data_IF_773827131273
#
_entry.id   IF_773827131273
#
_cell.length_a   1.000
_cell.length_b   1.000
_cell.length_c   1.000
_cell.angle_alpha   90.00
_cell.angle_beta   90.00
_cell.angle_gamma   90.00
#
_symmetry.space_group_name_H-M   'P 1'
#
loop_
_entity.id
_entity.type
_entity.pdbx_description
1 polymer ?
#
# COMPACT_ATOMS: atom_id res chain seq x y z
N UNK A 1 13.74 15.22 -64.92
CA UNK A 1 12.84 13.97 -64.50
C UNK A 1 13.06 13.40 -63.25
N UNK A 2 14.71 12.73 -63.83
CA UNK A 2 15.65 11.99 -62.52
C UNK A 2 15.84 12.59 -61.34
N UNK A 3 15.66 14.18 -61.02
CA UNK A 3 16.27 15.23 -60.09
C UNK A 3 14.68 15.25 -59.19
N UNK A 4 13.78 15.47 -60.22
CA UNK A 4 12.73 15.29 -59.22
C UNK A 4 11.91 14.23 -59.05
N UNK A 5 11.93 12.75 -59.31
CA UNK A 5 11.51 11.60 -58.56
C UNK A 5 12.75 11.33 -57.61
N UNK A 6 14.14 11.32 -57.13
CA UNK A 6 14.61 11.69 -56.14
C UNK A 6 14.34 12.71 -55.35
N UNK A 7 13.88 13.68 -55.77
CA UNK A 7 12.93 14.71 -54.48
C UNK A 7 12.06 14.28 -53.97
N UNK A 8 11.13 13.96 -54.72
CA UNK A 8 9.54 13.33 -54.24
C UNK A 8 10.14 11.76 -53.45
N UNK A 9 10.69 11.07 -53.73
CA UNK A 9 11.54 9.93 -53.00
C UNK A 9 12.05 10.10 -51.63
N UNK A 10 12.62 11.20 -51.62
CA UNK A 10 13.02 12.23 -50.31
C UNK A 10 12.17 12.38 -48.87
N UNK A 11 11.04 13.25 -49.91
CA UNK A 11 10.48 13.88 -49.47
C UNK A 11 9.67 12.67 -48.74
N UNK A 12 9.06 11.90 -49.22
CA UNK A 12 8.28 10.54 -48.63
C UNK A 12 8.65 9.72 -47.65
N UNK A 13 10.39 9.59 -47.56
CA UNK A 13 11.50 9.39 -46.78
C UNK A 13 11.06 9.76 -45.62
N UNK A 14 11.28 11.31 -45.72
CA UNK A 14 11.42 12.27 -44.52
C UNK A 14 9.95 12.09 -43.49
N UNK A 15 8.64 12.29 -44.28
CA UNK A 15 7.46 11.71 -44.00
C UNK A 15 7.38 10.56 -43.24
N UNK A 16 7.87 9.46 -43.73
CA UNK A 16 8.00 7.70 -43.10
C UNK A 16 9.02 8.08 -42.18
N UNK A 17 10.04 9.02 -42.26
CA UNK A 17 11.03 9.00 -40.29
C UNK A 17 10.02 9.50 -40.07
N UNK A 18 9.62 10.73 -40.03
CA UNK A 18 8.86 11.91 -39.16
C UNK A 18 7.58 11.17 -38.48
N UNK A 19 6.76 10.55 -39.28
CA UNK A 19 5.67 9.85 -38.96
C UNK A 19 6.44 8.62 -37.35
N UNK A 20 7.18 7.66 -37.53
CA UNK A 20 8.00 6.74 -37.27
C UNK A 20 8.39 7.35 -35.73
N UNK A 21 9.23 9.20 -36.05
CA UNK A 21 10.09 9.64 -34.82
C UNK A 21 8.62 10.23 -33.46
N UNK A 22 7.64 10.52 -34.03
CA UNK A 22 6.35 10.71 -33.65
C UNK A 22 6.17 9.81 -32.89
N UNK A 23 5.32 8.84 -33.44
CA UNK A 23 5.41 7.64 -32.83
C UNK A 23 5.67 7.10 -31.87
N UNK A 24 7.01 7.12 -32.36
CA UNK A 24 8.45 6.53 -30.78
C UNK A 24 8.53 7.59 -29.43
N UNK A 25 8.29 8.86 -29.81
CA UNK A 25 7.95 9.76 -29.15
C UNK A 25 6.70 9.17 -28.31
N UNK A 26 6.17 9.75 -28.78
CA UNK A 26 4.49 8.68 -28.07
C UNK A 26 4.41 7.89 -27.22
N UNK A 27 5.22 6.60 -27.77
CA UNK A 27 5.27 5.44 -27.23
C UNK A 27 6.42 5.49 -25.50
N UNK A 28 7.13 6.23 -25.97
CA UNK A 28 8.25 6.96 -24.82
C UNK A 28 7.41 7.48 -23.35
N UNK A 29 6.75 8.32 -24.46
CA UNK A 29 5.90 9.16 -23.18
C UNK A 29 5.11 8.62 -22.71
N UNK A 30 4.21 7.32 -23.17
CA UNK A 30 3.18 6.46 -22.74
C UNK A 30 3.62 5.79 -21.57
N UNK A 31 4.81 4.95 -21.92
CA UNK A 31 6.08 3.91 -21.15
C UNK A 31 6.54 4.71 -20.21
N UNK A 32 6.96 6.23 -20.14
CA UNK A 32 7.08 7.10 -18.66
C UNK A 32 6.04 7.11 -17.99
N UNK A 33 4.74 7.54 -18.39
CA UNK A 33 3.95 7.64 -17.69
C UNK A 33 3.56 6.09 -16.65
N UNK A 34 3.25 5.44 -17.41
CA UNK A 34 3.14 3.60 -16.86
C UNK A 34 4.45 3.48 -15.69
N UNK A 35 5.22 3.21 -16.35
CA UNK A 35 6.62 2.88 -15.24
C UNK A 35 6.29 4.04 -14.23
N UNK A 36 6.21 5.20 -14.00
CA UNK A 36 6.33 6.25 -12.99
C UNK A 36 5.03 5.62 -12.01
N UNK A 37 3.77 5.03 -12.45
CA UNK A 37 3.21 4.73 -11.80
C UNK A 37 3.31 3.25 -11.15
N UNK A 38 3.91 2.56 -11.83
CA UNK A 38 4.29 1.07 -11.68
C UNK A 38 5.21 1.23 -10.40
N UNK A 39 6.29 2.27 -9.97
CA UNK A 39 7.18 2.50 -9.32
C UNK A 39 6.46 3.29 -8.04
N UNK A 40 5.36 3.96 -8.00
CA UNK A 40 4.57 4.63 -6.69
C UNK A 40 3.86 3.47 -6.47
N UNK A 41 3.23 2.45 -7.24
CA UNK A 41 2.90 1.88 -6.35
C UNK A 41 3.40 0.24 -6.37
N UNK A 42 4.49 -0.10 -6.32
CA UNK A 42 5.52 -0.88 -6.45
C UNK A 42 5.77 -0.18 -4.42
N UNK A 43 5.93 1.34 -4.47
CA UNK A 43 6.85 1.96 -3.15
C UNK A 43 5.73 1.54 -2.28
N UNK A 44 4.34 2.37 -2.80
CA UNK A 44 2.93 2.03 -1.71
C UNK A 44 2.31 0.71 -1.02
N UNK A 45 2.62 -0.55 -1.64
CA UNK A 45 2.27 -1.74 -1.79
C UNK A 45 3.70 -2.56 -0.94
N UNK A 46 5.00 -2.14 -1.11
CA UNK A 46 5.83 -3.02 -0.79
C UNK A 46 5.77 -3.62 0.43
N UNK A 47 5.31 -2.40 1.66
CA UNK A 47 5.59 -3.27 2.93
C UNK A 47 3.69 -3.90 3.36
N UNK A 48 3.25 -4.24 2.16
CA UNK A 48 1.79 -4.82 2.39
C UNK A 48 1.52 -5.99 3.20
N UNK A 49 2.44 -6.78 2.15
CA UNK A 49 2.32 -7.99 3.20
C UNK A 49 3.29 -8.54 4.87
N UNK A 50 4.46 -7.64 4.50
CA UNK A 50 4.74 -7.29 6.26
C UNK A 50 4.11 -6.64 6.89
N UNK A 51 3.36 -5.97 6.73
CA UNK A 51 2.02 -4.81 7.47
C UNK A 51 0.38 -6.17 7.76
N UNK A 52 0.24 -7.03 6.79
CA UNK A 52 -0.64 -7.81 7.06
C UNK A 52 0.13 -9.12 8.00
N UNK A 53 1.50 -9.65 8.56
CA UNK A 53 1.90 -10.54 9.26
C UNK A 53 1.64 -10.15 10.46
N UNK A 54 2.35 -8.58 10.07
CA UNK A 54 2.42 -7.39 11.73
C UNK A 54 1.17 -7.60 12.44
N UNK A 55 0.11 -7.61 11.55
CA UNK A 55 -1.42 -7.42 12.12
C UNK A 55 -1.55 -8.50 12.97
N UNK A 56 -1.35 -10.02 12.76
CA UNK A 56 -1.23 -11.54 13.56
C UNK A 56 -0.77 -11.14 14.96
N UNK A 57 0.49 -10.41 14.99
CA UNK A 57 1.13 -10.20 16.15
C UNK A 57 0.64 -9.01 16.89
N UNK A 58 0.32 -7.70 16.20
CA UNK A 58 -1.07 -6.84 17.20
C UNK A 58 -2.17 -7.61 17.69
N UNK A 59 -2.90 -8.50 17.27
CA UNK A 59 -4.03 -9.26 17.49
C UNK A 59 -3.69 -10.23 19.00
N UNK A 60 -2.02 -11.09 18.49
CA UNK A 60 -2.23 -11.84 19.56
C UNK A 60 -1.67 -10.81 21.11
N UNK A 61 -1.35 -10.04 20.75
CA UNK A 61 -0.75 -8.91 22.23
C UNK A 61 -1.96 -8.95 22.80
N UNK A 62 -3.57 -8.16 22.02
CA UNK A 62 -4.68 -7.76 22.45
C UNK A 62 -5.05 -8.99 23.07
N UNK A 63 -5.14 -9.89 22.30
CA UNK A 63 -5.88 -10.95 22.74
C UNK A 63 -5.00 -11.79 24.34
N UNK A 64 -3.90 -11.75 24.30
CA UNK A 64 -3.03 -11.88 25.55
C UNK A 64 -3.61 -11.03 26.75
N UNK A 65 -4.09 -9.81 26.56
CA UNK A 65 -4.37 -8.90 28.03
C UNK A 65 -6.23 -9.01 27.84
N UNK A 66 -6.77 -9.73 26.56
CA UNK A 66 -8.32 -10.08 26.90
C UNK A 66 -8.18 -11.09 27.73
N UNK A 67 -6.97 -11.96 27.71
CA UNK A 67 -7.34 -13.50 28.36
C UNK A 67 -6.96 -13.11 29.71
N UNK A 68 -6.46 -12.31 30.14
CA UNK A 68 -6.40 -12.18 31.74
C UNK A 68 -7.81 -12.06 32.22
N UNK A 69 -7.96 -12.86 33.46
CA UNK A 69 -9.27 -12.40 34.50
C UNK A 69 -9.30 -11.22 35.03
N UNK A 70 -10.36 -10.82 35.16
CA UNK A 70 -10.70 -9.39 35.95
C UNK A 70 -10.29 -9.26 37.23
N UNK A 71 -10.56 -10.25 37.78
CA UNK A 71 -9.78 -10.28 38.96
C UNK A 71 -8.76 -10.45 39.32
N UNK A 72 -7.47 -11.17 38.42
CA UNK A 72 -6.51 -11.22 38.47
C UNK A 72 -5.47 -9.95 38.09
N UNK A 73 -6.39 -8.98 37.49
CA UNK A 73 -5.96 -7.45 37.00
C UNK A 73 -6.40 -7.20 38.34
N UNK A 74 -7.13 -7.01 38.95
CA UNK A 74 -7.62 -6.07 40.12
C UNK A 74 -6.91 -6.54 41.30
N UNK A 75 -6.78 -7.75 41.84
CA UNK A 75 -5.78 -7.87 42.81
C UNK A 75 -4.68 -8.46 42.50
N UNK A 76 -4.09 -8.52 41.33
CA UNK A 76 -2.82 -8.41 40.55
C UNK A 76 -1.42 -7.56 41.65
N UNK A 77 -0.26 -8.06 42.17
CA UNK A 77 0.41 -6.93 42.46
C UNK A 77 1.34 -5.97 41.73
N UNK A 78 1.77 -5.02 42.33
CA UNK A 78 2.01 -4.27 41.59
C UNK A 78 2.97 -4.59 40.06
N UNK A 79 4.07 -5.35 40.13
CA UNK A 79 4.85 -6.06 38.92
C UNK A 79 4.04 -6.29 37.99
N UNK A 80 2.57 -7.05 38.45
CA UNK A 80 1.62 -7.66 37.19
C UNK A 80 0.83 -6.48 36.59
N UNK A 81 0.93 -5.65 37.32
CA UNK A 81 -0.03 -4.55 36.76
C UNK A 81 1.00 -3.73 35.88
N UNK A 82 2.20 -3.24 36.11
CA UNK A 82 3.50 -2.66 35.08
C UNK A 82 3.90 -3.45 33.57
N UNK A 83 3.59 -5.12 34.07
CA UNK A 83 3.67 -5.86 33.01
C UNK A 83 2.42 -5.49 31.87
N UNK A 84 1.07 -5.77 32.30
CA UNK A 84 0.20 -5.34 31.65
C UNK A 84 -0.05 -3.74 30.72
N UNK A 85 0.71 -2.92 31.54
CA UNK A 85 0.54 -2.00 30.97
C UNK A 85 1.68 -1.68 30.08
N UNK A 86 3.24 -2.14 30.04
CA UNK A 86 3.98 -2.38 29.13
C UNK A 86 3.55 -3.21 28.03
N UNK A 87 2.89 -3.80 28.07
CA UNK A 87 2.32 -4.89 26.66
C UNK A 87 1.60 -3.93 25.96
N UNK A 88 0.24 -3.25 27.07
CA UNK A 88 -0.63 -2.12 26.49
C UNK A 88 -0.07 -1.24 25.55
N UNK A 89 1.20 -0.12 25.86
CA UNK A 89 1.82 0.28 25.32
C UNK A 89 2.94 -0.29 24.16
N UNK A 90 2.90 -1.14 24.44
CA UNK A 90 3.65 -1.74 23.07
C UNK A 90 3.39 -2.28 21.81
N UNK A 91 1.38 -2.49 22.21
CA UNK A 91 0.61 -3.06 20.99
C UNK A 91 0.22 -1.54 20.49
N UNK A 92 -0.09 -0.42 21.50
CA UNK A 92 -0.34 1.23 21.04
C UNK A 92 1.00 1.34 19.85
N UNK A 93 2.15 1.42 20.47
CA UNK A 93 3.26 1.66 19.89
C UNK A 93 3.57 0.95 18.42
N UNK A 94 2.90 -0.05 18.25
CA UNK A 94 2.83 -1.12 17.13
C UNK A 94 1.97 -0.45 15.92
N UNK A 95 0.81 0.06 16.30
CA UNK A 95 -0.61 0.30 16.12
C UNK A 95 -0.06 1.73 15.31
N UNK A 96 0.62 2.50 16.28
CA UNK A 96 0.76 3.94 15.73
C UNK A 96 2.17 3.52 14.49
N UNK A 97 3.02 2.48 14.19
CA UNK A 97 3.86 2.09 13.22
C UNK A 97 3.31 2.06 12.11
N UNK A 98 2.36 0.77 12.20
CA UNK A 98 1.41 0.82 11.05
C UNK A 98 1.07 2.10 10.37
N UNK A 99 0.26 2.67 11.23
CA UNK A 99 -0.44 3.91 11.05
C UNK A 99 0.50 4.63 10.05
N UNK A 100 1.59 5.17 10.42
CA UNK A 100 2.75 5.75 9.97
C UNK A 100 3.48 5.47 8.45
N UNK A 101 3.15 4.09 8.15
CA UNK A 101 3.08 3.45 6.90
C UNK A 101 1.96 3.27 6.11
N UNK A 102 0.84 3.98 6.67
CA UNK A 102 -0.28 4.16 5.60
C UNK A 102 -1.90 2.93 6.39
N UNK A 103 -1.18 2.17 6.85
CA UNK A 103 -1.91 1.12 7.44
C UNK A 103 -3.26 1.54 8.87
N UNK A 104 -4.16 2.34 8.61
CA UNK A 104 -4.89 1.97 9.49
C UNK A 104 -5.84 1.03 10.10
N UNK A 105 -6.06 1.24 11.32
CA UNK A 105 -7.18 0.60 11.54
C UNK A 105 -8.79 0.82 11.45
N UNK A 106 -9.58 0.49 10.94
CA UNK A 106 -10.88 0.39 10.97
C UNK A 106 -11.91 0.17 11.96
N UNK A 107 -12.77 0.83 12.42
CA UNK A 107 -13.58 1.19 13.57
C UNK A 107 -15.08 0.89 13.08
N UNK A 108 -15.55 -0.36 12.24
CA UNK A 108 -16.46 0.10 11.70
C UNK A 108 -17.99 -0.18 12.38
N UNK A 109 -17.58 0.24 14.07
CA UNK A 109 -18.96 -0.20 14.66
C UNK A 109 -19.85 1.11 14.73
N UNK A 110 -20.93 0.77 14.04
CA UNK A 110 -22.32 1.71 13.71
C UNK A 110 -22.03 2.25 12.52
N UNK A 111 -21.28 1.69 11.55
CA UNK A 111 -20.69 2.29 10.32
C UNK A 111 -22.18 1.85 9.56
N UNK A 112 -21.96 1.90 8.25
CA UNK A 112 -23.55 0.98 7.47
C UNK A 112 -21.87 0.02 6.46
N UNK A 113 -22.36 -1.17 6.33
CA UNK A 113 -21.77 -2.24 5.86
C UNK A 113 -21.07 -1.97 4.47
N UNK A 114 -19.84 -1.82 3.93
CA UNK A 114 -19.32 -1.84 3.02
C UNK A 114 -18.14 -3.05 2.42
N UNK A 115 -18.94 -3.56 1.77
CA UNK A 115 -17.91 -5.29 1.73
C UNK A 115 -16.43 -4.98 1.01
N UNK A 116 -16.62 -3.86 0.38
CA UNK A 116 -14.94 -3.37 -0.09
C UNK A 116 -14.29 -3.33 1.56
N UNK A 117 -14.59 -2.93 2.36
CA UNK A 117 -13.97 -2.87 3.48
C UNK A 117 -14.05 -3.70 5.16
N UNK A 118 -15.20 -4.12 4.87
CA UNK A 118 -15.81 -5.13 5.85
C UNK A 118 -16.54 -6.69 5.43
N UNK A 119 -15.84 -7.65 6.36
CA UNK A 119 -16.31 -8.94 5.98
C UNK A 119 -17.46 -9.11 7.02
N UNK A 120 -18.56 -9.82 6.66
CA UNK A 120 -19.59 -10.26 7.36
C UNK A 120 -19.07 -11.55 8.20
N UNK A 121 -19.20 -12.11 9.05
CA UNK A 121 -18.48 -12.83 9.97
C UNK A 121 -19.85 -13.82 10.61
N UNK A 122 -20.59 -14.54 10.36
CA UNK A 122 -21.90 -15.39 11.50
C UNK A 122 -21.14 -15.81 12.63
#
# INVERSE_FOLDING_TARGET
DGDYEALVRLLKENDELKDRALRVAAEMENLRRRTARDVHDARAYAVANFARDMLSVSDNLRRALDAIPAEAKASGDAGFKALIEGVELTERAMLSALERHGVKKLEPEGEKFDPNFHQAMF
#
